data_IF_261809780860
#
_entry.id   IF_261809780860
#
_cell.length_a   1.000
_cell.length_b   1.000
_cell.length_c   1.000
_cell.angle_alpha   90.00
_cell.angle_beta   90.00
_cell.angle_gamma   90.00
#
_symmetry.space_group_name_H-M   'P 1'
#
loop_
_entity.id
_entity.type
_entity.pdbx_description
1 polymer ?
#
# COMPACT_ATOMS: atom_id res chain seq x y z
N UNK A 1 -21.74 -22.25 10.58
CA UNK A 1 -21.47 -20.54 9.94
C UNK A 1 -22.34 -20.26 8.73
N UNK A 2 -23.48 -19.71 8.54
CA UNK A 2 -24.59 -19.14 7.80
C UNK A 2 -24.09 -18.06 6.70
N UNK A 3 -24.20 -18.45 5.56
CA UNK A 3 -23.68 -17.77 4.40
C UNK A 3 -23.94 -15.95 4.62
N UNK A 4 -24.86 -15.84 5.03
CA UNK A 4 -24.62 -14.10 5.30
C UNK A 4 -24.01 -13.97 6.84
N UNK A 5 -23.59 -14.82 7.01
CA UNK A 5 -22.30 -14.23 8.30
C UNK A 5 -20.81 -14.51 7.85
N UNK A 6 -20.73 -15.38 6.47
CA UNK A 6 -19.47 -15.24 5.67
C UNK A 6 -19.45 -14.45 4.87
N UNK A 7 -20.81 -13.69 4.32
CA UNK A 7 -20.71 -12.39 3.46
C UNK A 7 -20.68 -11.08 4.13
N UNK A 8 -20.55 -11.26 5.17
CA UNK A 8 -20.81 -10.10 6.41
C UNK A 8 -19.24 -9.93 6.72
N UNK A 9 -18.44 -11.13 7.16
CA UNK A 9 -16.78 -11.28 7.65
C UNK A 9 -15.98 -10.88 6.35
N UNK A 10 -16.68 -11.28 5.21
CA UNK A 10 -15.99 -10.85 3.60
C UNK A 10 -16.08 -9.06 3.47
N UNK A 11 -17.29 -8.50 3.57
CA UNK A 11 -17.20 -7.57 3.33
C UNK A 11 -16.87 -6.19 4.46
N UNK A 12 -16.83 -7.09 6.03
CA UNK A 12 -15.69 -6.26 6.63
C UNK A 12 -14.23 -6.15 5.99
N UNK A 13 -13.91 -7.15 5.77
CA UNK A 13 -12.44 -7.69 5.22
C UNK A 13 -11.88 -6.73 4.16
N UNK A 14 -12.82 -6.30 3.30
CA UNK A 14 -12.54 -5.93 1.83
C UNK A 14 -12.22 -4.10 2.29
N UNK A 15 -13.63 -3.85 3.46
CA UNK A 15 -13.12 -2.48 3.65
C UNK A 15 -12.01 -2.23 4.38
N UNK A 16 -11.29 -2.93 5.53
CA UNK A 16 -10.27 -2.73 6.21
C UNK A 16 -9.02 -2.72 5.18
N UNK A 17 -9.20 -3.55 4.03
CA UNK A 17 -8.53 -3.32 2.92
C UNK A 17 -8.30 -2.09 2.36
N UNK A 18 -9.33 -1.52 1.92
CA UNK A 18 -9.19 -0.50 1.54
C UNK A 18 -9.02 0.90 2.35
N UNK A 19 -9.73 0.70 3.35
CA UNK A 19 -8.91 1.70 4.29
C UNK A 19 -7.44 1.83 4.32
N UNK A 20 -6.60 -0.06 4.71
CA UNK A 20 -5.51 0.10 4.30
C UNK A 20 -4.27 1.02 2.94
N UNK A 21 -5.20 0.44 1.79
CA UNK A 21 -4.60 0.85 0.57
C UNK A 21 -4.87 2.34 0.61
N UNK A 22 -6.27 3.81 1.38
CA UNK A 22 -5.76 4.94 1.47
C UNK A 22 -4.42 5.53 2.52
N UNK A 23 -4.62 4.56 3.69
CA UNK A 23 -3.46 5.19 4.70
C UNK A 23 -2.17 4.80 3.66
N UNK A 24 -1.92 3.86 3.01
CA UNK A 24 -0.90 3.59 2.65
C UNK A 24 -0.56 4.62 1.39
N UNK A 25 -1.31 4.68 0.24
CA UNK A 25 -1.45 5.81 -0.62
C UNK A 25 -1.13 6.94 0.14
N UNK A 26 -1.12 7.88 1.28
CA UNK A 26 -0.82 8.81 2.34
C UNK A 26 0.77 8.73 2.27
N UNK A 27 1.30 7.32 2.82
CA UNK A 27 2.33 7.10 2.96
C UNK A 27 3.39 6.84 2.20
N UNK A 28 3.25 6.73 0.95
CA UNK A 28 3.56 6.92 -0.32
C UNK A 28 3.76 8.53 -1.02
N UNK A 29 2.72 8.97 -0.73
CA UNK A 29 2.81 10.50 -0.97
C UNK A 29 3.91 11.63 -0.53
N UNK A 30 3.69 10.61 1.19
CA UNK A 30 5.29 11.32 2.09
C UNK A 30 6.29 10.96 1.80
N UNK A 31 6.46 9.60 1.47
CA UNK A 31 7.55 9.35 0.87
C UNK A 31 7.91 9.82 -0.55
N UNK A 32 7.12 10.17 -1.16
CA UNK A 32 7.56 11.13 -2.72
C UNK A 32 8.18 12.80 -2.29
N UNK A 33 7.34 13.25 -1.48
CA UNK A 33 7.90 14.78 -0.81
C UNK A 33 9.14 14.61 -0.32
N UNK A 34 9.43 13.59 0.87
CA UNK A 34 10.70 13.43 1.33
C UNK A 34 11.57 12.67 -0.04
N UNK A 35 11.76 12.61 -0.46
CA UNK A 35 12.23 11.91 -1.86
C UNK A 35 12.58 13.44 -3.04
N UNK A 36 11.74 13.76 -3.30
CA UNK A 36 11.80 14.99 -3.94
C UNK A 36 12.51 16.45 -3.22
N UNK A 37 12.11 16.30 -2.28
CA UNK A 37 13.08 17.48 -1.21
C UNK A 37 14.72 17.09 -0.78
N UNK A 38 15.01 15.37 -0.91
CA UNK A 38 15.94 14.88 -0.51
C UNK A 38 16.79 15.03 -1.73
N UNK A 39 16.05 15.18 -2.94
CA UNK A 39 16.72 15.17 -4.51
C UNK A 39 17.70 16.50 -4.45
N UNK A 40 16.89 17.68 -3.85
CA UNK A 40 17.28 18.43 -4.12
C UNK A 40 18.39 19.34 -3.16
N UNK A 41 18.59 18.60 -2.15
CA UNK A 41 19.49 18.12 -1.03
C UNK A 41 21.30 17.75 -1.28
N UNK A 42 20.30 16.96 -2.48
CA UNK A 42 21.64 15.87 -2.80
C UNK A 42 22.24 16.23 -3.63
N UNK A 43 21.88 16.94 -4.50
CA UNK A 43 22.61 17.84 -5.47
C UNK A 43 23.75 18.87 -5.09
N UNK A 44 23.57 19.33 -3.89
CA UNK A 44 24.44 20.25 -2.90
C UNK A 44 25.24 19.46 -2.76
N UNK A 45 24.91 18.33 -2.47
CA UNK A 45 25.47 17.24 -1.47
C UNK A 45 25.65 15.96 -1.67
N UNK A 46 26.35 15.44 -2.24
CA UNK A 46 26.36 13.47 -2.67
C UNK A 46 26.91 13.10 -0.87
N UNK A 47 26.33 13.24 -0.01
CA UNK A 47 26.92 12.75 1.15
C UNK A 47 26.50 11.42 1.19
N UNK A 48 27.37 9.96 1.07
CA UNK A 48 26.54 8.77 1.20
C UNK A 48 25.75 8.15 2.14
N UNK A 49 25.15 8.78 3.11
CA UNK A 49 24.11 8.73 3.89
C UNK A 49 22.86 9.22 3.53
N UNK A 50 22.65 10.12 2.37
CA UNK A 50 21.64 10.65 2.21
C UNK A 50 21.28 10.00 0.94
N UNK A 51 22.26 9.31 -0.11
CA UNK A 51 21.91 8.65 -0.99
C UNK A 51 21.86 7.55 -0.47
N UNK A 52 22.08 6.29 0.67
CA UNK A 52 21.31 5.46 1.56
C UNK A 52 20.56 5.16 1.73
N UNK A 53 20.36 6.78 2.31
CA UNK A 53 18.39 7.02 2.74
C UNK A 53 17.48 6.97 1.71
N UNK A 54 18.09 7.84 0.42
CA UNK A 54 16.84 7.72 -0.97
C UNK A 54 16.95 6.29 -0.98
N UNK A 55 17.80 5.51 -1.17
CA UNK A 55 17.62 3.96 -1.65
C UNK A 55 17.09 3.25 -0.79
N UNK A 56 16.52 3.26 0.35
CA UNK A 56 15.82 2.75 1.61
C UNK A 56 14.16 3.27 1.49
N UNK A 57 14.29 4.58 1.13
CA UNK A 57 13.00 5.57 0.83
C UNK A 57 12.21 4.36 -0.78
N UNK A 58 12.72 4.55 -1.08
CA UNK A 58 12.65 3.64 -2.79
C UNK A 58 12.45 2.10 -2.34
N UNK A 59 13.32 1.39 -1.83
CA UNK A 59 12.44 0.36 -1.35
C UNK A 59 11.33 0.19 -0.69
N UNK A 60 11.12 1.11 0.25
CA UNK A 60 9.88 1.15 1.11
C UNK A 60 8.59 1.42 0.02
N UNK A 61 8.95 2.39 -0.84
CA UNK A 61 8.37 1.99 -1.59
C UNK A 61 7.41 1.32 -2.21
N UNK A 62 8.83 0.29 -2.93
CA UNK A 62 8.17 -0.76 -3.96
C UNK A 62 7.63 -1.73 -3.43
N UNK A 63 7.61 -1.78 -2.01
CA UNK A 63 7.31 -2.80 -0.93
C UNK A 63 6.07 -2.51 -0.74
N UNK A 64 6.09 -1.19 -0.26
CA UNK A 64 4.30 -0.38 0.12
C UNK A 64 3.35 -0.54 -1.16
N UNK A 65 3.53 -0.69 -2.71
CA UNK A 65 3.27 -0.90 -4.06
C UNK A 65 2.83 -2.34 -4.19
N UNK A 66 3.68 -3.43 -3.79
CA UNK A 66 3.30 -4.89 -3.53
C UNK A 66 2.37 -4.75 -2.75
N UNK A 67 2.43 -4.35 -1.24
CA UNK A 67 1.19 -4.48 -0.51
C UNK A 67 0.03 -4.06 -0.72
N UNK A 68 -0.24 -3.03 -1.92
CA UNK A 68 -1.65 -2.63 -2.47
C UNK A 68 -1.87 -3.89 -3.47
N UNK A 69 -1.12 -3.84 -4.33
CA UNK A 69 -1.58 -5.34 -4.80
C UNK A 69 -2.24 -6.33 -4.68
N UNK A 70 -1.20 -6.56 -3.99
CA UNK A 70 -2.22 -7.94 -2.73
C UNK A 70 -3.33 -7.90 -2.37
N UNK A 71 -3.39 -6.42 -1.27
CA UNK A 71 -4.45 -6.00 -0.88
C UNK A 71 -6.12 -5.87 -1.99
N UNK A 72 -5.50 -5.43 -3.54
CA UNK A 72 -6.34 -5.41 -4.21
C UNK A 72 -6.60 -6.28 -5.40
N UNK A 73 -5.82 -7.18 -5.16
CA UNK A 73 -6.03 -8.79 -5.83
C UNK A 73 -6.99 -9.72 -5.22
N UNK A 74 -6.93 -9.42 -3.70
CA UNK A 74 -7.76 -10.12 -2.65
C UNK A 74 -8.98 -9.40 -2.41
N UNK A 75 -9.38 -8.33 -2.74
CA UNK A 75 -10.71 -7.80 -2.54
C UNK A 75 -10.92 -8.28 -3.70
N UNK A 76 -10.66 -8.41 -4.40
CA UNK A 76 -11.15 -9.19 -6.25
C UNK A 76 -11.41 -10.34 -6.10
N UNK A 77 -10.65 -11.28 -5.52
CA UNK A 77 -10.84 -12.58 -4.74
C UNK A 77 -12.12 -12.57 -4.11
N UNK A 78 -12.23 -12.23 -3.15
CA UNK A 78 -13.12 -11.56 -2.00
C UNK A 78 -14.45 -11.44 -2.80
N UNK A 79 -14.48 -10.32 -3.09
CA UNK A 79 -15.61 -10.22 -3.87
C UNK A 79 -16.03 -11.48 -5.14
N UNK A 80 -15.77 -12.12 -5.78
CA UNK A 80 -15.91 -13.23 -6.95
C UNK A 80 -16.13 -14.46 -6.28
N UNK A 81 -15.61 -14.70 -5.07
CA UNK A 81 -16.39 -15.45 -3.91
C UNK A 81 -17.65 -15.37 -3.45
N UNK A 82 -17.60 -13.97 -3.15
CA UNK A 82 -19.07 -13.26 -2.69
C UNK A 82 -20.16 -13.69 -3.73
N UNK A 83 -19.86 -13.33 -4.97
CA UNK A 83 -21.10 -13.77 -6.01
C UNK A 83 -21.07 -15.32 -6.11
N UNK A 84 -20.17 -15.77 -5.84
CA UNK A 84 -20.07 -17.61 -6.32
C UNK A 84 -21.04 -18.49 -5.35
N UNK A 85 -21.15 -17.86 -4.03
CA UNK A 85 -22.06 -18.37 -2.69
C UNK A 85 -23.57 -17.63 -3.00
N UNK A 86 -23.92 -16.55 -4.24
CA UNK A 86 -25.63 -16.26 -4.00
C UNK A 86 -25.42 -15.54 -2.96
#
# INVERSE_FOLDING_TARGET
>A
MDVGQVKAQIAAGTRDADIAIGLLAKVTDTIDDALGGAQHTTHDSQHPKVTGGLAKLDQAKQDIERIVNLLSTSIQSAEAYVRRIG
#
